data_IF_951771680558
#
_entry.id   IF_951771680558
#
_cell.length_a   1.000
_cell.length_b   1.000
_cell.length_c   1.000
_cell.angle_alpha   90.00
_cell.angle_beta   90.00
_cell.angle_gamma   90.00
#
_symmetry.space_group_name_H-M   'P 1'
#
loop_
_entity.id
_entity.type
_entity.pdbx_description
1 polymer ?
#
# COMPACT_ATOMS: atom_id res chain seq x y z
N UNK A 1 -16.63 -28.59 15.63
CA UNK A 1 -16.45 -27.31 14.41
C UNK A 1 -15.42 -27.32 13.56
N UNK A 2 -15.93 -27.84 12.17
CA UNK A 2 -14.25 -27.48 11.56
C UNK A 2 -14.09 -26.37 10.97
N UNK A 3 -12.98 -26.36 11.35
CA UNK A 3 -12.11 -25.14 10.29
C UNK A 3 -12.70 -25.10 9.22
N UNK A 4 -13.07 -23.58 8.91
CA UNK A 4 -13.54 -22.81 7.49
C UNK A 4 -11.88 -22.86 6.48
N UNK A 5 -11.48 -23.66 5.32
CA UNK A 5 -10.76 -23.96 4.83
C UNK A 5 -10.69 -22.67 3.93
N UNK A 6 -9.04 -22.16 3.44
CA UNK A 6 -9.17 -21.15 2.67
C UNK A 6 -8.21 -20.01 3.08
N UNK A 7 -8.33 -19.19 1.83
CA UNK A 7 -7.81 -17.67 2.46
C UNK A 7 -9.11 -16.61 2.08
N UNK A 8 -9.38 -16.03 3.19
CA UNK A 8 -10.49 -14.72 2.70
C UNK A 8 -9.43 -13.00 2.95
N UNK A 9 -9.59 -12.66 2.72
CA UNK A 9 -8.99 -10.90 2.69
C UNK A 9 -10.19 -9.63 2.83
N UNK A 10 -10.31 -9.71 3.82
CA UNK A 10 -11.48 -8.28 4.40
C UNK A 10 -10.31 -6.85 4.28
N UNK A 11 -11.66 -6.20 3.12
CA UNK A 11 -10.51 -4.80 2.82
C UNK A 11 -11.30 -4.19 2.37
N UNK A 12 -11.08 -2.81 1.73
CA UNK A 12 -12.06 -2.05 1.42
C UNK A 12 -11.16 -1.62 0.07
N UNK A 13 -12.00 -1.58 -1.21
CA UNK A 13 -11.66 -1.09 -2.71
C UNK A 13 -10.10 -0.29 -3.28
N UNK A 14 -10.24 0.85 -2.39
CA UNK A 14 -9.21 1.84 -2.84
C UNK A 14 -8.07 2.04 -1.40
N UNK A 15 -8.40 0.85 -0.32
CA UNK A 15 -7.05 0.61 0.54
C UNK A 15 -5.75 0.77 0.05
N UNK A 16 -4.89 1.29 0.09
CA UNK A 16 -3.49 1.43 -0.73
C UNK A 16 -3.08 -0.05 0.61
N UNK A 17 -3.19 -0.33 1.73
CA UNK A 17 -2.58 -1.11 2.38
C UNK A 17 -2.90 -2.43 2.37
N UNK A 18 -4.95 -2.93 1.57
CA UNK A 18 -4.93 -3.46 1.31
C UNK A 18 -4.92 -4.33 0.07
N UNK A 19 -3.94 -3.15 -0.98
CA UNK A 19 -3.69 -3.16 -2.19
C UNK A 19 -2.59 -4.17 -2.16
N UNK A 20 -1.54 -3.80 -1.45
CA UNK A 20 -0.39 -4.27 -0.67
C UNK A 20 -0.45 -6.01 -0.39
N UNK A 21 -1.47 -6.55 0.34
CA UNK A 21 -1.90 -7.89 0.50
C UNK A 21 -2.24 -8.48 -1.06
N UNK A 22 -3.17 -7.82 -1.78
CA UNK A 22 -3.82 -8.62 -2.74
C UNK A 22 -2.59 -8.43 -4.27
N UNK A 23 -2.06 -7.80 -4.11
CA UNK A 23 -0.07 -7.62 -4.71
C UNK A 23 0.34 -8.94 -4.44
N UNK A 24 0.78 -8.77 -2.96
CA UNK A 24 1.55 -10.27 -2.68
C UNK A 24 0.70 -11.58 -3.19
N UNK A 25 -0.09 -11.97 -2.46
CA UNK A 25 -1.43 -12.50 -3.00
C UNK A 25 -1.06 -13.09 -4.28
N UNK A 26 -1.21 -12.54 -5.22
CA UNK A 26 -1.22 -12.35 -6.64
C UNK A 26 0.22 -12.75 -7.23
N UNK A 27 1.67 -12.60 -6.75
CA UNK A 27 2.74 -13.07 -6.87
C UNK A 27 3.12 -14.01 -6.29
N UNK A 28 2.61 -14.63 -5.34
CA UNK A 28 2.41 -16.25 -5.15
C UNK A 28 1.76 -16.70 -5.77
N UNK A 29 0.63 -16.30 -6.33
CA UNK A 29 -0.67 -17.19 -6.65
C UNK A 29 -0.95 -17.77 -5.60
N UNK A 30 -2.02 -17.21 -5.03
CA UNK A 30 -2.81 -17.87 -3.85
C UNK A 30 -4.31 -17.22 -4.47
N UNK A 31 -4.89 -17.94 -4.40
CA UNK A 31 -6.46 -17.72 -4.67
C UNK A 31 -7.21 -17.49 -3.36
N UNK A 32 -7.99 -16.52 -3.71
CA UNK A 32 -8.40 -15.93 -2.35
C UNK A 32 -10.35 -15.62 -2.39
N UNK A 33 -10.93 -15.11 -1.80
CA UNK A 33 -11.90 -14.54 -1.79
C UNK A 33 -11.63 -13.33 -1.07
N UNK A 34 -12.26 -12.40 -1.95
CA UNK A 34 -12.20 -10.66 -1.45
C UNK A 34 -13.49 -10.70 -0.99
N UNK A 35 -13.51 -10.27 0.46
CA UNK A 35 -15.06 -9.53 1.39
C UNK A 35 -14.93 -7.67 1.13
N UNK A 36 -15.44 -7.60 0.80
CA UNK A 36 -15.20 -5.57 0.52
C UNK A 36 -15.66 -5.45 2.25
N UNK A 37 -15.49 -4.30 2.77
CA UNK A 37 -16.20 -3.83 3.89
C UNK A 37 -16.47 -2.64 3.84
N UNK A 38 -17.42 -2.34 4.70
CA UNK A 38 -18.32 -1.14 5.45
C UNK A 38 -16.86 -0.50 5.93
N UNK A 39 -16.36 0.45 5.72
CA UNK A 39 -16.03 1.62 6.76
C UNK A 39 -16.75 2.60 7.80
N UNK A 40 -17.37 2.78 7.31
CA UNK A 40 -18.63 3.57 8.03
C UNK A 40 -19.46 2.17 8.70
N UNK A 41 -19.62 1.27 8.53
CA UNK A 41 -20.54 0.12 9.62
C UNK A 41 -19.43 -0.81 8.93
N UNK A 42 -18.79 -1.49 10.52
CA UNK A 42 -17.57 -2.51 10.37
C UNK A 42 -18.49 -3.90 10.45
N UNK A 43 -18.39 -4.95 10.16
CA UNK A 43 -18.85 -5.93 10.03
C UNK A 43 -18.86 -7.03 11.40
N UNK A 44 -19.55 -7.67 11.91
CA UNK A 44 -19.08 -8.42 13.00
C UNK A 44 -17.72 -9.33 12.74
N UNK A 45 -17.62 -9.95 11.50
CA UNK A 45 -16.22 -10.88 11.44
C UNK A 45 -14.90 -9.52 11.28
N UNK A 46 -14.82 -8.58 11.10
CA UNK A 46 -13.92 -7.62 11.03
C UNK A 46 -13.48 -7.30 12.52
N UNK A 47 -14.71 -6.68 12.97
CA UNK A 47 -14.77 -6.54 14.73
C UNK A 47 -13.84 -7.83 15.39
N UNK A 48 -14.43 -9.20 15.04
CA UNK A 48 -14.21 -10.00 15.91
C UNK A 48 -12.29 -10.93 15.16
N UNK A 49 -12.37 -10.21 13.90
CA UNK A 49 -11.07 -10.60 13.72
C UNK A 49 -9.62 -9.77 13.59
N UNK A 50 -9.83 -8.33 13.77
CA UNK A 50 -9.19 -7.34 14.75
C UNK A 50 -9.56 -6.81 15.87
N UNK A 51 -9.97 -7.30 16.78
CA UNK A 51 -10.45 -6.50 17.90
C UNK A 51 -9.71 -5.10 18.81
N UNK A 52 -8.35 -5.51 18.27
CA UNK A 52 -7.33 -4.58 18.96
C UNK A 52 -7.66 -3.31 18.11
N UNK A 53 -7.10 -3.49 16.47
CA UNK A 53 -6.97 -2.05 15.69
C UNK A 53 -8.44 -1.63 15.06
N UNK A 54 -9.18 -2.89 14.49
CA UNK A 54 -10.47 -3.00 13.90
C UNK A 54 -10.71 -2.04 12.87
N UNK A 55 -9.33 -2.85 12.05
CA UNK A 55 -8.99 -2.21 10.34
C UNK A 55 -8.81 -2.81 10.07
N UNK A 56 -9.00 -2.37 8.76
CA UNK A 56 -8.50 -3.48 6.94
C UNK A 56 -7.04 -2.94 6.67
N UNK A 57 -6.25 -4.42 5.84
CA UNK A 57 -6.44 -5.26 5.66
C UNK A 57 -6.59 -6.18 6.60
N UNK A 58 -7.18 -7.70 6.48
CA UNK A 58 -7.34 -8.57 7.57
C UNK A 58 -7.26 -9.96 6.82
N UNK A 59 -5.90 -10.37 6.47
CA UNK A 59 -6.56 -11.71 5.59
C UNK A 59 -6.81 -12.94 7.17
N UNK A 60 -7.44 -13.94 6.71
CA UNK A 60 -8.19 -14.88 7.20
C UNK A 60 -7.28 -16.19 6.53
N UNK A 61 -6.77 -17.00 7.26
CA UNK A 61 -6.16 -18.33 6.48
C UNK A 61 -6.65 -19.19 7.26
N UNK A 62 -7.50 -20.46 6.99
CA UNK A 62 -7.65 -21.57 7.67
C UNK A 62 -8.32 -20.92 9.11
N UNK A 63 -9.07 -19.92 8.96
CA UNK A 63 -9.88 -19.55 9.79
C UNK A 63 -9.51 -18.79 11.35
N UNK A 64 -7.67 -18.36 10.96
CA UNK A 64 -6.69 -17.84 11.52
C UNK A 64 -6.36 -16.28 11.42
N UNK A 65 -6.84 -15.18 11.74
CA UNK A 65 -6.54 -14.16 11.43
C UNK A 65 -5.24 -13.35 11.56
N UNK A 66 -5.06 -12.51 10.41
CA UNK A 66 -3.36 -11.73 10.41
C UNK A 66 -3.34 -10.46 10.07
N UNK A 67 -3.42 -9.52 10.84
CA UNK A 67 -3.71 -8.17 11.06
C UNK A 67 -2.34 -7.46 10.69
N UNK A 68 -1.99 -6.01 9.82
CA UNK A 68 -1.35 -5.24 9.51
C UNK A 68 -0.97 -5.49 8.19
N UNK A 69 -0.93 -4.65 7.40
CA UNK A 69 -0.70 -5.09 5.36
C UNK A 69 0.45 -5.57 5.94
N UNK A 70 1.97 -4.88 6.51
CA UNK A 70 3.15 -5.76 5.81
C UNK A 70 3.24 -6.58 7.01
N UNK A 71 2.74 -6.87 8.14
CA UNK A 71 2.74 -8.60 8.55
C UNK A 71 2.11 -9.42 7.63
N UNK A 72 1.21 -9.36 7.21
CA UNK A 72 0.63 -10.22 6.35
C UNK A 72 1.13 -10.50 4.70
N UNK A 73 1.93 -9.58 4.33
CA UNK A 73 2.82 -9.68 3.63
C UNK A 73 4.26 -10.37 3.52
N UNK A 74 4.41 -10.45 4.74
CA UNK A 74 5.49 -11.42 5.36
C UNK A 74 5.09 -12.71 5.42
N UNK A 75 4.11 -12.88 6.45
CA UNK A 75 3.17 -13.94 6.17
C UNK A 75 2.54 -14.81 5.08
N UNK A 76 2.78 -13.76 4.07
CA UNK A 76 2.49 -14.74 2.60
C UNK A 76 3.54 -15.00 2.17
N UNK A 77 4.65 -14.14 1.97
CA UNK A 77 5.87 -14.67 2.03
C UNK A 77 6.15 -15.95 2.47
N UNK A 78 6.33 -15.82 3.81
CA UNK A 78 6.83 -17.22 4.61
C UNK A 78 5.70 -18.15 4.34
N UNK A 79 4.41 -17.91 4.50
CA UNK A 79 3.70 -19.48 4.17
C UNK A 79 4.14 -20.09 2.95
N UNK A 80 3.81 -19.67 1.97
CA UNK A 80 4.04 -19.93 0.40
C UNK A 80 5.32 -19.91 -0.10
N UNK A 81 6.21 -19.69 0.80
CA UNK A 81 7.58 -19.96 0.27
C UNK A 81 8.53 -20.79 -1.01
N UNK A 82 7.37 -21.82 -0.73
CA UNK A 82 7.79 -22.91 -2.19
C UNK A 82 6.90 -22.54 -3.65
N UNK A 83 6.03 -21.44 -3.80
CA UNK A 83 5.07 -21.23 -4.60
C UNK A 83 6.05 -20.45 -6.23
N UNK A 84 6.77 -19.27 -5.73
CA UNK A 84 7.45 -18.44 -6.12
C UNK A 84 8.22 -17.72 -5.61
N UNK A 85 8.78 -17.05 -6.32
CA UNK A 85 9.78 -16.00 -5.82
C UNK A 85 9.69 -15.56 -4.46
N UNK A 86 10.84 -15.08 -4.00
CA UNK A 86 10.51 -14.28 -2.69
C UNK A 86 10.85 -12.94 -2.33
N UNK A 87 9.73 -12.59 -1.61
CA UNK A 87 9.40 -11.38 -1.95
C UNK A 87 10.45 -10.38 -0.97
N UNK A 88 10.62 -11.19 0.01
CA UNK A 88 12.09 -10.66 1.13
C UNK A 88 13.42 -11.62 0.46
N UNK A 89 14.44 -10.63 0.57
CA UNK A 89 15.74 -11.03 0.56
C UNK A 89 15.94 -12.52 1.54
N UNK A 90 17.21 -13.30 1.39
CA UNK A 90 17.00 -14.53 2.22
C UNK A 90 18.34 -14.00 2.84
N UNK A 91 19.56 -12.88 2.23
CA UNK A 91 20.60 -12.02 2.87
C UNK A 91 19.63 -11.44 4.25
N UNK A 92 20.34 -11.71 5.70
CA UNK A 92 19.41 -11.21 6.96
C UNK A 92 19.73 -9.45 6.58
N UNK A 93 20.92 -8.85 6.61
CA UNK A 93 21.10 -7.67 6.16
C UNK A 93 20.48 -6.82 5.07
N UNK A 94 20.10 -7.25 3.74
CA UNK A 94 19.28 -6.93 2.66
C UNK A 94 18.24 -7.10 3.34
N UNK A 95 17.32 -7.99 4.14
CA UNK A 95 15.90 -8.07 4.93
C UNK A 95 15.54 -7.32 6.09
N UNK A 96 16.67 -6.87 6.52
CA UNK A 96 16.64 -5.88 7.76
C UNK A 96 16.14 -3.98 6.19
N UNK A 97 17.28 -4.06 5.78
CA UNK A 97 17.29 -2.87 4.79
C UNK A 97 15.59 -2.55 4.26
N UNK A 98 15.42 -3.90 3.21
CA UNK A 98 13.61 -3.76 3.01
C UNK A 98 12.98 -3.81 3.88
N UNK A 99 12.67 -4.33 5.35
CA UNK A 99 11.90 -3.95 6.86
C UNK A 99 11.72 -2.33 6.55
N UNK A 100 13.11 -2.01 6.81
CA UNK A 100 13.29 -0.09 7.20
C UNK A 100 12.47 0.41 6.30
N UNK A 101 12.85 -0.09 5.14
CA UNK A 101 12.35 1.36 3.89
C UNK A 101 10.79 1.12 3.89
N UNK A 102 10.01 -0.48 4.42
CA UNK A 102 8.82 -0.57 4.05
C UNK A 102 7.95 0.15 5.65
N UNK A 103 8.71 -0.06 6.26
CA UNK A 103 8.12 0.94 7.82
C UNK A 103 7.83 2.17 7.27
N UNK A 104 9.15 3.02 6.73
CA UNK A 104 9.57 4.44 6.41
C UNK A 104 8.17 4.85 5.44
N UNK A 105 7.81 3.61 4.76
CA UNK A 105 6.57 4.01 3.76
C UNK A 105 5.85 3.97 4.22
N UNK A 106 5.25 3.27 5.86
CA UNK A 106 3.87 3.42 6.22
C UNK A 106 3.70 4.34 7.25
N UNK A 107 5.08 4.38 8.15
CA UNK A 107 4.53 5.79 8.75
C UNK A 107 4.94 7.13 7.89
N UNK A 108 5.00 7.36 7.07
CA UNK A 108 5.80 9.08 6.20
C UNK A 108 4.77 8.98 4.42
N UNK A 109 4.68 8.08 3.40
CA UNK A 109 3.83 8.66 2.80
C UNK A 109 2.15 8.24 3.28
N UNK A 110 1.95 7.41 3.77
CA UNK A 110 0.72 7.64 4.00
C UNK A 110 -0.06 8.73 5.32
N UNK A 111 0.78 8.73 6.20
CA UNK A 111 0.47 10.09 6.78
C UNK A 111 1.01 11.66 6.38
N UNK A 112 1.86 12.08 5.68
CA UNK A 112 2.05 12.97 5.22
C UNK A 112 1.12 13.06 3.73
N UNK A 113 1.05 12.38 2.95
CA UNK A 113 -0.22 12.26 1.87
C UNK A 113 -1.48 12.58 2.46
N UNK A 114 -1.71 12.18 3.20
CA UNK A 114 -3.30 12.12 4.28
C UNK A 114 -3.19 14.12 4.68
N UNK A 115 -2.25 14.49 4.73
CA UNK A 115 -2.34 15.88 5.48
C UNK A 115 -2.46 16.46 3.80
N UNK A 116 -1.86 16.55 2.88
CA UNK A 116 -1.79 17.07 1.77
C UNK A 116 -3.31 17.57 1.08
N UNK A 117 -4.89 16.52 1.84
CA UNK A 117 -5.50 16.35 1.02
C UNK A 117 -6.44 17.39 2.14
N UNK A 118 -5.92 17.19 3.41
CA UNK A 118 -6.92 17.40 4.54
C UNK A 118 -6.62 18.77 5.17
N UNK A 119 -5.32 19.11 4.96
CA UNK A 119 -4.88 20.47 5.34
C UNK A 119 -4.97 21.30 4.47
N UNK A 120 -4.67 22.99 4.71
CA UNK A 120 -4.95 24.07 4.16
C UNK A 120 -4.00 24.69 4.53
N UNK A 121 -3.68 26.37 3.68
CA UNK A 121 -2.62 27.18 3.77
C UNK A 121 -1.90 26.70 3.97
N UNK A 122 -1.19 27.33 5.17
CA UNK A 122 0.47 27.05 5.63
C UNK A 122 0.91 25.88 6.02
N UNK A 123 -0.19 25.08 6.55
CA UNK A 123 -0.10 24.00 7.32
C UNK A 123 -0.15 23.16 6.13
N UNK A 124 -0.79 22.94 4.99
CA UNK A 124 -0.72 22.38 3.73
C UNK A 124 0.69 22.21 2.65
N UNK A 125 1.34 23.88 2.91
CA UNK A 125 2.66 24.13 2.15
C UNK A 125 3.79 23.19 3.08
N UNK A 126 3.49 23.31 4.29
CA UNK A 126 4.34 22.55 5.41
C UNK A 126 4.60 21.12 5.06
N UNK A 127 3.31 20.42 4.75
CA UNK A 127 2.94 19.07 4.04
C UNK A 127 3.59 18.68 2.95
N UNK A 128 3.28 19.96 2.13
CA UNK A 128 3.71 19.52 1.10
C UNK A 128 5.31 19.43 0.71
N UNK A 129 6.01 20.50 1.29
CA UNK A 129 7.95 20.55 1.34
C UNK A 129 7.73 18.68 1.56
N UNK A 130 7.43 18.31 3.16
CA UNK A 130 8.14 17.40 3.66
C UNK A 130 7.67 15.95 2.91
N UNK A 131 6.68 16.29 1.94
CA UNK A 131 6.08 14.91 1.27
C UNK A 131 7.10 14.82 0.43
N UNK A 132 7.82 16.29 -0.71
CA UNK A 132 8.52 16.30 -1.46
C UNK A 132 9.91 15.60 -1.03
N UNK A 133 10.29 15.84 0.30
CA UNK A 133 11.53 15.10 0.51
C UNK A 133 11.65 13.89 1.02
N UNK A 134 10.10 13.50 1.42
CA UNK A 134 9.85 12.23 1.28
C UNK A 134 10.03 11.28 -0.38
N UNK A 135 9.76 11.97 -0.98
CA UNK A 135 9.84 11.52 -2.30
C UNK A 135 10.86 11.20 -2.76
N UNK A 136 12.08 12.53 -2.82
CA UNK A 136 13.80 12.88 -3.13
C UNK A 136 14.14 11.39 -2.30
N UNK A 137 13.60 11.31 -0.81
CA UNK A 137 14.67 10.47 -0.58
C UNK A 137 14.22 8.79 -0.88
N UNK A 138 13.16 8.29 -1.20
CA UNK A 138 12.42 7.36 -1.90
C UNK A 138 13.58 7.06 -2.79
N UNK A 139 13.12 8.14 -3.93
CA UNK A 139 13.99 8.08 -5.20
C UNK A 139 15.68 7.90 -4.96
N UNK A 140 16.25 8.26 -4.05
CA UNK A 140 17.84 8.18 -4.41
C UNK A 140 18.11 6.68 -3.35
N UNK A 141 17.10 6.15 -3.03
CA UNK A 141 17.00 4.83 -1.95
C UNK A 141 16.91 3.77 -3.36
N UNK A 142 16.37 4.30 -4.11
CA UNK A 142 15.94 3.54 -5.27
C UNK A 142 17.22 3.58 -6.32
N UNK A 143 17.71 5.00 -6.63
CA UNK A 143 18.89 5.03 -7.59
C UNK A 143 18.24 4.48 -8.92
N UNK A 144 19.22 3.65 -9.46
CA UNK A 144 19.38 2.87 -10.98
C UNK A 144 18.88 1.49 -10.54
N UNK A 145 18.29 1.41 -9.51
CA UNK A 145 17.86 -0.12 -9.68
C UNK A 145 16.35 -0.30 -10.19
N UNK A 146 16.01 -1.03 -11.01
CA UNK A 146 14.64 -1.62 -11.53
C UNK A 146 13.55 -1.58 -11.09
N UNK A 147 13.88 -2.39 -9.18
CA UNK A 147 12.81 -2.17 -8.27
C UNK A 147 13.78 -1.97 -7.30
N UNK A 148 12.82 -1.29 -5.86
CA UNK A 148 13.88 -1.62 -4.78
C UNK A 148 14.41 -2.60 -3.83
N UNK A 149 14.17 -3.98 -4.50
CA UNK A 149 14.66 -4.83 -4.51
C UNK A 149 15.96 -5.35 -5.34
N UNK A 150 16.22 -4.36 -6.40
CA UNK A 150 17.09 -4.43 -7.43
C UNK A 150 16.84 -5.04 -8.75
N UNK A 151 16.80 -6.05 -9.17
CA UNK A 151 16.25 -6.44 -10.26
C UNK A 151 15.06 -7.36 -9.97
N UNK A 152 15.11 -7.78 -9.04
CA UNK A 152 13.24 -8.06 -8.42
C UNK A 152 12.27 -7.38 -7.78
N UNK A 153 11.05 -7.04 -8.20
CA UNK A 153 10.09 -6.75 -7.33
C UNK A 153 10.04 -7.31 -6.29
N UNK A 154 10.01 -6.68 -5.13
CA UNK A 154 10.15 -7.47 -3.56
C UNK A 154 9.25 -6.33 -3.00
N UNK A 155 9.49 -6.69 -1.61
CA UNK A 155 8.74 -6.42 -0.75
C UNK A 155 8.41 -3.95 -0.02
N UNK A 156 9.63 -3.82 -0.18
CA UNK A 156 9.36 -2.22 -0.23
C UNK A 156 8.97 -1.65 -1.70
N UNK A 157 8.69 -2.43 -2.84
CA UNK A 157 7.71 -2.55 -3.97
C UNK A 157 6.33 -2.61 -3.81
N UNK A 158 5.66 -3.31 -3.04
CA UNK A 158 4.62 -3.77 -2.51
C UNK A 158 4.15 -2.77 -1.79
N UNK A 159 4.90 -2.11 -0.93
CA UNK A 159 4.61 -1.35 0.24
C UNK A 159 4.46 -0.42 -0.30
N UNK A 160 5.46 0.68 -1.71
CA UNK A 160 4.97 1.62 -1.96
C UNK A 160 4.41 1.65 -3.77
N UNK A 161 3.57 0.64 -3.75
CA UNK A 161 3.09 0.89 -5.46
C UNK A 161 1.62 1.47 -5.16
N UNK A 162 1.08 0.69 -4.33
CA UNK A 162 0.01 1.04 -3.82
C UNK A 162 -0.46 2.90 -3.60
N UNK A 163 0.73 3.57 -3.21
CA UNK A 163 0.30 5.24 -3.08
C UNK A 163 0.69 5.87 -4.57
N UNK A 164 0.97 5.01 -5.74
CA UNK A 164 1.36 5.91 -6.49
C UNK A 164 -0.10 6.25 -7.23
N UNK A 165 -1.30 4.96 -7.06
CA UNK A 165 -2.29 5.74 -7.87
C UNK A 165 -2.96 6.63 -6.88
N UNK A 166 -2.83 7.06 -5.85
CA UNK A 166 -2.82 8.34 -4.95
C UNK A 166 -2.10 9.57 -5.29
N UNK A 167 -1.18 9.30 -5.86
CA UNK A 167 -0.10 10.36 -6.60
C UNK A 167 -1.13 11.88 -7.14
N UNK A 168 -1.98 11.27 -7.98
CA UNK A 168 -2.62 12.05 -8.92
C UNK A 168 -3.69 13.29 -7.85
N UNK A 169 -4.04 12.46 -6.98
CA UNK A 169 -5.03 13.20 -5.50
C UNK A 169 -3.92 14.37 -4.88
N UNK A 170 -2.84 14.40 -4.22
CA UNK A 170 -1.98 14.78 -4.05
C UNK A 170 -1.18 15.95 -4.69
N UNK A 171 -0.85 15.84 -6.14
CA UNK A 171 -0.14 16.97 -6.71
C UNK A 171 -1.78 17.70 -7.13
N UNK A 172 -3.21 17.12 -7.19
CA UNK A 172 -3.87 17.85 -7.34
C UNK A 172 -5.03 19.22 -6.28
N UNK A 173 -4.70 18.01 -4.96
CA UNK A 173 -4.83 18.82 -3.58
C UNK A 173 -3.60 19.71 -3.13
N UNK A 174 -2.63 19.54 -3.37
CA UNK A 174 -1.19 20.94 -2.90
C UNK A 174 -0.48 20.97 -4.11
N UNK A 175 -1.36 21.42 -5.43
CA UNK A 175 -0.62 21.92 -6.50
C UNK A 175 1.15 22.18 -6.67
N UNK A 176 1.50 20.54 -7.02
CA UNK A 176 2.94 20.56 -7.18
C UNK A 176 2.88 19.00 -8.62
N UNK A 177 4.22 18.87 -9.27
CA UNK A 177 4.29 17.60 -9.52
C UNK A 177 4.81 16.52 -9.02
N UNK A 178 4.62 15.78 -9.00
CA UNK A 178 5.77 14.01 -8.13
C UNK A 178 6.53 13.99 -9.89
N UNK A 179 6.41 14.19 -10.83
CA UNK A 179 7.07 13.85 -12.21
C UNK A 179 8.19 14.83 -11.91
N UNK A 180 8.04 16.01 -12.05
CA UNK A 180 9.21 16.98 -11.26
C UNK A 180 10.28 16.81 -10.47
N UNK A 181 9.64 16.78 -9.11
CA UNK A 181 10.04 16.32 -7.73
C UNK A 181 11.02 14.76 -7.66
N UNK A 182 10.54 13.77 -8.38
CA UNK A 182 10.93 12.58 -8.57
C UNK A 182 10.55 12.06 -9.56
N UNK A 183 11.41 12.45 -10.78
CA UNK A 183 11.13 11.84 -11.77
C UNK A 183 11.41 9.87 -12.51
N UNK A 184 12.35 9.23 -11.77
CA UNK A 184 12.58 8.03 -11.37
C UNK A 184 11.60 7.30 -10.95
N UNK A 185 11.06 7.72 -9.71
CA UNK A 185 9.90 7.24 -9.13
C UNK A 185 8.96 7.10 -9.95
N UNK A 186 8.52 8.18 -10.57
CA UNK A 186 7.30 7.73 -11.45
C UNK A 186 7.80 7.10 -12.33
N UNK A 187 8.76 6.86 -13.64
CA UNK A 187 9.38 6.08 -14.11
C UNK A 187 9.50 4.54 -13.94
N UNK A 188 9.56 4.40 -11.92
CA UNK A 188 9.42 2.71 -11.65
C UNK A 188 7.93 2.73 -11.12
N UNK A 189 6.99 3.41 -10.78
CA UNK A 189 5.65 3.53 -10.63
C UNK A 189 5.11 2.82 -12.21
N UNK A 190 5.73 3.54 -13.46
CA UNK A 190 5.13 2.97 -14.72
C UNK A 190 5.75 1.68 -14.89
N UNK A 191 6.69 1.17 -14.73
CA UNK A 191 6.99 -0.14 -14.53
C UNK A 191 6.55 -1.11 -14.10
N UNK A 192 6.47 -0.61 -12.33
CA UNK A 192 5.94 -1.74 -11.65
C UNK A 192 4.23 -2.08 -12.17
N UNK A 193 3.51 -0.99 -13.09
CA UNK A 193 1.94 -1.39 -13.33
C UNK A 193 2.23 -2.64 -14.68
N UNK A 194 3.47 -2.47 -14.98
CA UNK A 194 3.67 -3.59 -16.40
C UNK A 194 3.28 -4.71 -15.75
N UNK A 195 3.54 -5.40 -14.32
CA UNK A 195 3.22 -6.26 -13.90
C UNK A 195 1.90 -6.71 -13.45
N UNK A 196 1.00 -7.43 -14.15
CA UNK A 196 0.15 -8.26 -13.76
C UNK A 196 -0.94 -8.44 -12.59
N UNK A 197 -0.33 -8.64 -11.36
CA UNK A 197 -0.16 -8.30 -10.09
C UNK A 197 -0.75 -7.32 -9.76
N UNK A 198 0.29 -6.11 -10.10
CA UNK A 198 -0.34 -4.61 -10.22
C UNK A 198 -1.25 -4.56 -10.66
N UNK A 199 -1.27 -4.15 -11.91
CA UNK A 199 -1.95 -3.53 -12.83
C UNK A 199 -3.48 -4.25 -12.48
N UNK A 200 -4.12 -4.98 -11.85
CA UNK A 200 -5.30 -5.89 -11.54
C UNK A 200 -5.44 -5.85 -10.16
N UNK A 201 -4.60 -5.03 -9.36
CA UNK A 201 -4.68 -4.58 -8.15
C UNK A 201 -5.23 -2.99 -7.81
N UNK A 202 -4.71 -2.54 -8.35
CA UNK A 202 -4.35 -0.96 -8.76
C UNK A 202 -5.70 -0.39 -9.16
N UNK A 203 -6.28 1.04 -8.30
CA UNK A 203 -7.56 1.24 -9.47
C UNK A 203 -6.65 2.96 -9.88
N UNK A 204 -7.58 3.30 -11.00
CA UNK A 204 -7.61 4.55 -12.17
C UNK A 204 -7.12 5.97 -10.53
N UNK A 205 -5.89 6.43 -11.02
CA UNK A 205 -6.17 7.72 -10.27
C UNK A 205 -7.02 8.95 -9.92
N UNK A 206 -7.71 8.70 -11.10
CA UNK A 206 -8.86 9.52 -10.66
C UNK A 206 -10.31 9.23 -9.95
N UNK A 207 -10.52 7.63 -10.34
CA UNK A 207 -11.47 7.55 -9.27
C UNK A 207 -10.51 7.36 -7.81
N UNK A 208 -9.95 7.56 -7.13
CA UNK A 208 -8.61 7.51 -6.29
C UNK A 208 -9.13 8.84 -5.69
N UNK A 209 -9.17 9.37 -6.79
CA UNK A 209 -9.42 11.37 -6.57
C UNK A 209 -10.81 12.03 -6.24
N UNK A 210 -11.84 11.21 -6.39
CA UNK A 210 -13.25 11.20 -6.35
C UNK A 210 -13.68 10.71 -5.24
N UNK A 211 -13.11 9.66 -4.49
CA UNK A 211 -12.88 9.26 -3.70
C UNK A 211 -12.21 10.43 -2.29
N UNK A 212 -11.67 10.90 -2.81
CA UNK A 212 -10.53 12.36 -1.90
C UNK A 212 -11.76 13.55 -1.66
N UNK A 213 -11.91 13.60 -2.89
CA UNK A 213 -13.10 14.46 -2.64
C UNK A 213 -14.35 14.35 -2.29
N UNK A 214 -14.66 12.74 -2.13
CA UNK A 214 -16.16 12.35 -1.35
C UNK A 214 -15.13 12.19 0.30
N UNK A 215 -14.36 12.49 0.46
CA UNK A 215 -14.30 12.29 2.07
C UNK A 215 -13.82 13.71 2.19
N UNK A 216 -13.46 14.89 1.23
CA UNK A 216 -13.37 16.18 1.43
C UNK A 216 -14.97 16.55 1.94
N UNK A 217 -15.87 16.26 1.60
CA UNK A 217 -16.67 16.70 1.58
C UNK A 217 -17.30 16.12 2.27
N UNK A 218 -17.29 15.16 3.54
CA UNK A 218 -17.98 14.60 4.30
C UNK A 218 -16.84 14.81 5.67
N UNK A 219 -16.18 15.04 5.37
CA UNK A 219 -14.75 16.14 6.59
C UNK A 219 -15.14 17.39 7.30
N UNK A 220 -16.24 18.44 5.59
CA UNK A 220 -16.31 19.62 5.80
C UNK A 220 -14.88 20.41 5.60
N UNK A 221 -14.21 19.89 4.64
CA UNK A 221 -12.42 20.44 4.30
C UNK A 221 -12.41 21.16 2.92
N UNK A 222 -13.45 20.65 2.05
CA UNK A 222 -13.49 21.12 0.66
C UNK A 222 -12.36 22.53 0.38
#
# INVERSE_FOLDING_TARGET
MGSEKGVVLLDFWVSPFGQRVRIALAEKGVEYEYSEQSLAEKSPLLLKSNPVHKKIPVLIHDGKPICESLVIVQYIDEVWADKKAPILPKDPYARAQARFWADFIDKKIYECGTRLWKLKGEAQEEAKKEFIDILKLLESELGDKNFFGGDSFGFVDIALVPFTAWFYSYETCANFSVEKEAPKLVAWGKRCTERESVAKSLHDPRKVYEFVCFLKKRFGIE
#
